data_IF_274519014716
#
_entry.id   IF_274519014716
#
_cell.length_a   1.000
_cell.length_b   1.000
_cell.length_c   1.000
_cell.angle_alpha   90.00
_cell.angle_beta   90.00
_cell.angle_gamma   90.00
#
_symmetry.space_group_name_H-M   'P 1'
#
loop_
_entity.id
_entity.type
_entity.pdbx_description
1 polymer ?
#
# COMPACT_ATOMS: atom_id res chain seq x y z
N UNK A 1 2.33 15.66 -9.87
CA UNK A 1 2.97 14.33 -9.26
C UNK A 1 2.98 13.43 -10.35
N UNK A 2 3.98 12.81 -10.45
CA UNK A 2 3.97 11.06 -11.53
C UNK A 2 3.36 10.74 -10.18
N UNK A 3 2.97 9.30 -11.57
CA UNK A 3 2.33 7.77 -11.24
C UNK A 3 3.20 7.28 -9.74
N UNK A 4 4.04 7.27 -10.03
CA UNK A 4 5.14 6.55 -8.58
C UNK A 4 5.52 7.56 -7.48
N UNK A 5 5.10 8.62 -7.67
CA UNK A 5 4.98 9.55 -6.47
C UNK A 5 3.72 9.17 -5.86
N UNK A 6 2.90 9.25 -6.28
CA UNK A 6 1.46 8.92 -5.77
C UNK A 6 1.12 7.22 -5.21
N UNK A 7 1.90 6.48 -5.95
CA UNK A 7 1.96 4.97 -5.49
C UNK A 7 2.54 5.19 -4.01
N UNK A 8 3.86 5.61 -4.21
CA UNK A 8 4.07 5.75 -2.89
C UNK A 8 3.62 6.55 -1.77
N UNK A 9 3.48 7.85 -2.00
CA UNK A 9 2.33 8.23 -0.93
C UNK A 9 0.97 7.77 -0.22
N UNK A 10 0.23 6.66 -1.41
CA UNK A 10 -1.07 6.02 -0.65
C UNK A 10 -0.23 5.06 -0.13
N UNK A 11 0.90 3.66 -0.42
CA UNK A 11 1.48 3.10 0.31
C UNK A 11 1.95 3.49 1.70
N UNK A 12 2.53 4.76 1.99
CA UNK A 12 2.84 4.84 2.97
C UNK A 12 1.60 5.53 4.36
N UNK A 13 0.32 6.68 3.44
CA UNK A 13 -0.47 6.40 4.09
C UNK A 13 -1.06 5.06 4.56
N UNK A 14 -1.23 4.14 3.73
CA UNK A 14 -1.87 3.34 4.12
C UNK A 14 -1.00 2.01 5.21
N UNK A 15 0.45 2.02 5.05
CA UNK A 15 1.35 1.80 6.32
C UNK A 15 0.98 1.64 7.66
N UNK A 16 0.81 3.74 7.13
CA UNK A 16 1.04 4.47 8.82
C UNK A 16 -0.70 3.68 9.47
N UNK A 17 -2.13 3.72 8.89
CA UNK A 17 -3.06 3.20 8.66
C UNK A 17 -3.00 2.28 9.62
N UNK A 18 -2.34 1.11 8.73
CA UNK A 18 -2.46 -0.50 9.35
C UNK A 18 -1.56 -0.22 10.80
N UNK A 19 -0.41 0.58 10.47
CA UNK A 19 0.24 0.23 11.77
C UNK A 19 -0.56 0.99 13.28
N UNK A 20 -1.21 1.67 12.71
CA UNK A 20 -1.90 2.45 14.10
C UNK A 20 -3.26 1.54 14.56
N UNK A 21 -4.24 0.92 13.58
CA UNK A 21 -5.05 0.38 13.77
C UNK A 21 -4.24 -1.26 14.53
N UNK A 22 -3.36 -1.51 14.40
CA UNK A 22 -2.63 -3.01 14.75
C UNK A 22 -2.08 -2.54 16.01
N UNK A 23 -1.84 -1.44 16.69
CA UNK A 23 -1.61 -0.90 18.22
C UNK A 23 -2.78 -1.00 18.81
N UNK A 24 -3.92 -0.84 18.41
CA UNK A 24 -4.93 -1.02 19.37
C UNK A 24 -6.06 -1.92 18.50
N UNK A 25 -6.46 -2.79 17.50
CA UNK A 25 -7.09 -3.56 17.36
C UNK A 25 -6.60 -4.92 17.16
N UNK A 26 -7.56 -5.80 17.32
CA UNK A 26 -6.81 -7.44 16.85
C UNK A 26 -7.10 -7.29 15.32
N UNK A 27 -5.77 -8.01 14.56
CA UNK A 27 -5.56 -8.62 13.31
C UNK A 27 -6.69 -8.85 12.87
N UNK A 28 -7.02 -9.53 13.00
CA UNK A 28 -8.35 -10.00 12.59
C UNK A 28 -9.68 -9.44 12.65
N UNK A 29 -9.55 -8.16 13.06
CA UNK A 29 -10.76 -7.19 12.70
C UNK A 29 -11.00 -6.50 11.34
N UNK A 30 -11.99 -6.71 10.80
CA UNK A 30 -12.56 -6.21 9.64
C UNK A 30 -11.22 -4.98 8.64
N UNK A 31 -11.89 -3.87 9.84
CA UNK A 31 -11.11 -2.68 9.26
C UNK A 31 -9.59 -2.63 9.27
N UNK A 32 -8.97 -3.84 10.16
CA UNK A 32 -7.24 -4.23 9.82
C UNK A 32 -7.54 -4.91 8.98
N UNK A 33 -7.85 -5.91 8.45
CA UNK A 33 -7.78 -6.84 6.99
C UNK A 33 -8.37 -5.92 5.90
N UNK A 34 -8.92 -4.60 6.03
CA UNK A 34 -9.40 -3.54 4.95
C UNK A 34 -8.61 -2.99 4.65
N UNK A 35 -7.76 -2.44 5.30
CA UNK A 35 -6.61 -1.22 5.50
C UNK A 35 -5.07 -2.74 5.01
N UNK A 36 -5.09 -4.02 5.31
CA UNK A 36 -3.65 -4.80 4.91
C UNK A 36 -4.22 -5.01 3.49
N UNK A 37 -5.51 -5.16 3.12
CA UNK A 37 -5.66 -5.35 1.91
C UNK A 37 -5.86 -4.18 0.48
N UNK A 38 -5.28 -3.32 1.08
CA UNK A 38 -5.90 -1.87 0.13
C UNK A 38 -4.12 -1.56 0.10
N UNK A 39 -3.48 -1.91 1.16
CA UNK A 39 -1.84 -2.21 1.10
C UNK A 39 -1.37 -2.88 0.17
N UNK A 40 -1.85 -4.17 0.45
CA UNK A 40 -1.59 -4.83 -0.74
C UNK A 40 -1.98 -4.67 -2.42
N UNK A 41 -2.90 -4.66 -2.52
CA UNK A 41 -3.25 -3.67 -3.74
C UNK A 41 -2.10 -2.79 -4.32
N UNK A 42 -1.60 -1.56 -3.24
CA UNK A 42 -1.04 -0.64 -4.02
C UNK A 42 0.27 -1.22 -4.24
N UNK A 43 0.92 -2.50 -3.13
CA UNK A 43 2.84 -2.55 -3.39
C UNK A 43 2.39 -3.15 -5.02
N UNK A 44 0.80 -3.97 -5.04
CA UNK A 44 1.17 -4.66 -6.11
C UNK A 44 1.04 -3.67 -7.54
N UNK A 45 0.72 -2.36 -7.43
CA UNK A 45 0.45 -1.60 -8.36
C UNK A 45 1.98 -1.10 -8.56
N UNK A 46 2.49 -0.68 -7.37
CA UNK A 46 4.28 -0.62 -7.31
C UNK A 46 4.77 -1.39 -8.01
N UNK A 47 4.63 -2.34 -8.06
CA UNK A 47 5.45 -3.30 -8.57
C UNK A 47 5.53 -3.74 -10.00
N UNK A 48 4.08 -3.77 -10.06
CA UNK A 48 3.86 -3.71 -11.88
C UNK A 48 4.30 -2.56 -12.74
N UNK A 49 4.14 -1.36 -12.01
CA UNK A 49 4.94 0.17 -12.47
C UNK A 49 6.28 0.15 -12.62
N UNK A 50 7.61 -0.65 -11.60
CA UNK A 50 8.77 -0.69 -11.43
C UNK A 50 8.93 -1.69 -12.62
N UNK A 51 8.41 -3.13 -12.79
CA UNK A 51 8.54 -3.92 -14.20
C UNK A 51 8.10 -3.10 -15.32
N UNK A 52 7.08 -2.23 -15.77
CA UNK A 52 7.03 -1.77 -16.54
C UNK A 52 8.34 -0.54 -16.66
N UNK A 53 8.53 -0.04 -16.00
CA UNK A 53 9.69 1.36 -16.23
C UNK A 53 11.01 0.37 -16.41
N UNK A 54 11.70 -0.92 -15.93
CA UNK A 54 12.40 -1.20 -15.96
C UNK A 54 12.28 -1.66 -17.54
N UNK A 55 11.10 -2.27 -17.70
CA UNK A 55 11.28 -3.03 -19.60
C UNK A 55 11.18 -2.22 -20.73
N UNK A 56 10.94 -0.46 -20.34
CA UNK A 56 11.76 0.36 -21.32
C UNK A 56 12.65 1.26 -21.26
N UNK A 57 14.19 0.51 -20.31
CA UNK A 57 15.19 0.57 -20.53
C UNK A 57 15.87 0.11 -21.20
#
# INVERSE_FOLDING_TARGET
MKRKERLLYQIEEARTELNSLAKTKALTEPQVLKVSRKLDILLNEYNRYVKEDRGRT
#
